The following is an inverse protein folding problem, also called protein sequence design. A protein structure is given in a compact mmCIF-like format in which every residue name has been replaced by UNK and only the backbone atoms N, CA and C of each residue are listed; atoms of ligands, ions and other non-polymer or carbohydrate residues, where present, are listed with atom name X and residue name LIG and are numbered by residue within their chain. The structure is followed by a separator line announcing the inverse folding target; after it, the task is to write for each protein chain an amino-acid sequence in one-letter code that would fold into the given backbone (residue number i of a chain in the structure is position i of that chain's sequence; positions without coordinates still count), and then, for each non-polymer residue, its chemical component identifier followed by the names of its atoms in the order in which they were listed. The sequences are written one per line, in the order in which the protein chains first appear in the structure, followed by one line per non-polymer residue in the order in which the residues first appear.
data_IF_004285719940
#
_entry.id   IF_004285719940
#
_cell.length_a   1.000
_cell.length_b   1.000
_cell.length_c   1.000
_cell.angle_alpha   90.00
_cell.angle_beta   90.00
_cell.angle_gamma   90.00
#
_symmetry.space_group_name_H-M   'P 1'
#
loop_
_entity.id
_entity.type
_entity.pdbx_description
1 polymer ?
#
# COMPACT_ATOMS: atom_id res chain seq x y z
N UNK A 1 7.93 44.48 -64.64
CA UNK A 1 9.36 43.36 -64.71
C UNK A 1 8.85 42.73 -63.32
N UNK A 2 8.19 41.43 -63.45
CA UNK A 2 7.35 40.24 -64.17
C UNK A 2 8.50 39.30 -64.56
N UNK A 3 7.92 38.09 -63.96
CA UNK A 3 9.08 36.79 -64.48
C UNK A 3 9.74 36.31 -62.29
N UNK A 4 8.49 35.35 -61.98
CA UNK A 4 8.02 34.06 -62.35
C UNK A 4 8.67 32.63 -62.69
N UNK A 5 8.03 32.10 -61.84
CA UNK A 5 7.89 30.42 -61.42
C UNK A 5 9.21 29.51 -61.37
N UNK A 6 9.20 28.60 -60.79
CA UNK A 6 8.11 27.68 -59.59
C UNK A 6 8.70 26.73 -59.15
N UNK A 7 7.81 25.64 -58.40
CA UNK A 7 8.09 24.17 -58.56
C UNK A 7 9.78 23.53 -57.63
N UNK A 8 9.51 22.38 -56.92
CA UNK A 8 8.53 21.59 -56.44
C UNK A 8 9.23 20.62 -55.25
N UNK A 9 8.11 19.98 -54.49
CA UNK A 9 8.32 18.65 -53.76
C UNK A 9 9.51 18.85 -52.45
N UNK A 10 9.52 18.32 -51.60
CA UNK A 10 8.71 17.19 -50.98
C UNK A 10 8.28 16.84 -49.52
N UNK A 11 6.83 16.26 -49.31
CA UNK A 11 6.59 15.96 -48.28
C UNK A 11 6.78 14.12 -47.72
N UNK A 12 7.39 14.31 -46.18
CA UNK A 12 7.94 13.66 -45.78
C UNK A 12 6.62 13.96 -44.35
N UNK A 13 5.69 13.16 -44.15
CA UNK A 13 4.51 12.46 -43.45
C UNK A 13 5.53 11.40 -42.36
N UNK A 14 6.28 11.37 -41.34
CA UNK A 14 6.41 9.81 -41.14
C UNK A 14 5.43 10.03 -39.51
N UNK A 15 4.24 8.95 -40.53
CA UNK A 15 2.99 8.88 -39.44
C UNK A 15 4.29 7.68 -38.24
N UNK A 16 4.41 8.11 -36.82
CA UNK A 16 4.79 7.33 -36.44
C UNK A 16 3.37 5.98 -35.68
N UNK A 17 3.61 4.93 -36.37
CA UNK A 17 2.47 4.23 -36.16
C UNK A 17 3.04 3.50 -34.77
N UNK A 18 2.56 3.78 -33.67
CA UNK A 18 2.59 3.16 -32.40
C UNK A 18 2.02 1.69 -32.97
N UNK A 19 2.94 0.26 -33.10
CA UNK A 19 2.80 -1.25 -33.49
C UNK A 19 3.09 -1.11 -31.68
N UNK A 20 2.00 -1.40 -30.59
CA UNK A 20 1.54 -1.99 -29.78
C UNK A 20 1.82 -3.42 -29.83
N UNK A 21 2.89 -3.97 -29.68
CA UNK A 21 2.88 -5.41 -29.71
C UNK A 21 1.58 -6.26 -28.70
N UNK A 22 1.25 -6.78 -29.18
CA UNK A 22 0.12 -7.67 -29.07
C UNK A 22 0.46 -8.91 -27.98
N UNK A 23 1.38 -8.78 -27.54
CA UNK A 23 2.36 -10.12 -26.30
C UNK A 23 1.85 -9.11 -25.01
N UNK A 24 0.72 -8.28 -24.84
CA UNK A 24 0.61 -7.66 -23.43
C UNK A 24 -1.09 -7.86 -22.90
N UNK A 25 -1.45 -7.88 -24.26
CA UNK A 25 -2.96 -8.31 -23.95
C UNK A 25 -2.96 -10.06 -23.62
N UNK A 26 -2.39 -10.61 -24.11
CA UNK A 26 -2.44 -12.22 -23.68
C UNK A 26 -2.35 -12.27 -22.27
N UNK A 27 -1.30 -11.69 -21.57
CA UNK A 27 -0.71 -11.62 -20.39
C UNK A 27 -1.94 -11.38 -19.28
N UNK A 28 -2.81 -10.54 -19.60
CA UNK A 28 -3.99 -10.16 -18.76
C UNK A 28 -4.75 -11.17 -18.86
N UNK A 29 -5.40 -11.67 -20.09
CA UNK A 29 -6.36 -12.92 -20.40
C UNK A 29 -6.24 -14.22 -19.74
N UNK A 30 -4.66 -14.20 -19.77
CA UNK A 30 -4.45 -15.73 -19.27
C UNK A 30 -4.08 -15.47 -17.53
N UNK A 31 -3.81 -14.60 -16.94
CA UNK A 31 -4.12 -14.66 -15.50
C UNK A 31 -5.56 -14.14 -14.70
N UNK A 32 -6.35 -13.86 -15.58
CA UNK A 32 -7.89 -13.86 -15.45
C UNK A 32 -8.29 -15.77 -15.57
N UNK A 33 -8.03 -16.00 -16.67
CA UNK A 33 -8.67 -17.18 -16.44
C UNK A 33 -8.14 -18.34 -15.54
N UNK A 34 -6.08 -18.30 -15.09
CA UNK A 34 -5.68 -18.59 -14.15
C UNK A 34 -6.44 -17.92 -12.52
N UNK A 35 -7.03 -17.16 -12.35
CA UNK A 35 -7.57 -16.70 -11.29
C UNK A 35 -9.36 -17.01 -10.70
N UNK A 36 -9.79 -16.95 -12.20
CA UNK A 36 -10.62 -17.40 -12.22
C UNK A 36 -11.00 -19.12 -11.97
N UNK A 37 -9.83 -19.88 -12.75
CA UNK A 37 -9.95 -21.45 -11.56
C UNK A 37 -9.62 -21.54 -10.61
N UNK A 38 -9.35 -20.19 -9.93
CA UNK A 38 -9.03 -20.06 -8.12
C UNK A 38 -10.57 -20.52 -7.45
N UNK A 39 -11.22 -20.72 -8.30
CA UNK A 39 -12.34 -20.92 -7.54
C UNK A 39 -13.30 -22.11 -7.37
N UNK A 40 -12.37 -23.00 -8.22
CA UNK A 40 -12.79 -24.91 -8.25
C UNK A 40 -11.70 -25.48 -6.90
N UNK A 41 -12.73 -26.06 -5.98
CA UNK A 41 -12.11 -26.28 -4.80
C UNK A 41 -11.68 -27.31 -4.74
N UNK A 42 -11.40 -28.02 -5.85
CA UNK A 42 -10.80 -29.11 -6.46
C UNK A 42 -9.19 -29.21 -6.76
N UNK A 43 -8.87 -28.26 -7.35
CA UNK A 43 -7.52 -27.27 -7.64
C UNK A 43 -6.63 -26.84 -6.77
N UNK A 44 -7.46 -26.39 -5.84
CA UNK A 44 -6.69 -25.93 -4.28
C UNK A 44 -5.11 -26.45 -4.17
N UNK A 45 -5.57 -27.62 -3.72
CA UNK A 45 -4.69 -28.61 -2.52
C UNK A 45 -3.12 -28.80 -3.63
N UNK A 46 -3.55 -28.71 -4.86
CA UNK A 46 -2.24 -28.97 -6.08
C UNK A 46 -1.40 -28.21 -6.41
N UNK A 47 -2.31 -26.53 -6.07
CA UNK A 47 -2.02 -25.19 -6.33
C UNK A 47 -0.88 -24.67 -5.11
N UNK A 48 -1.56 -25.08 -4.17
CA UNK A 48 -0.60 -24.35 -2.70
C UNK A 48 0.59 -25.53 -2.47
N UNK A 49 0.80 -27.12 -2.81
CA UNK A 49 1.64 -27.97 -2.69
C UNK A 49 2.49 -27.52 -3.47
N UNK A 50 2.34 -27.11 -4.74
CA UNK A 50 3.46 -26.68 -5.77
C UNK A 50 4.02 -25.63 -5.23
N UNK A 51 3.49 -24.43 -4.94
CA UNK A 51 3.92 -23.06 -4.07
C UNK A 51 4.24 -23.67 -2.89
N UNK A 52 4.30 -23.91 -2.17
CA UNK A 52 4.92 -24.31 -0.77
C UNK A 52 6.48 -24.99 -1.28
N UNK A 53 6.46 -25.71 -2.22
CA UNK A 53 7.59 -26.84 -2.42
C UNK A 53 8.36 -25.58 -3.01
N UNK A 54 8.04 -24.96 -4.22
CA UNK A 54 8.49 -23.75 -4.73
C UNK A 54 9.34 -23.12 -3.12
N UNK A 55 9.08 -22.80 -2.45
CA UNK A 55 8.99 -21.16 -1.57
C UNK A 55 10.10 -22.23 -0.72
N UNK A 56 9.83 -23.46 0.00
CA UNK A 56 10.73 -23.83 0.46
C UNK A 56 12.28 -24.31 -0.07
N UNK A 57 12.23 -24.38 -1.91
CA UNK A 57 13.15 -25.11 -2.68
C UNK A 57 13.93 -23.53 -2.67
N UNK A 58 13.51 -22.56 -2.89
CA UNK A 58 13.85 -20.90 -3.61
C UNK A 58 14.76 -20.82 -1.86
N UNK A 59 14.26 -20.92 -1.04
CA UNK A 59 14.45 -20.33 0.76
C UNK A 59 15.67 -21.18 1.01
N UNK A 60 16.03 -22.89 0.75
CA UNK A 60 16.70 -23.08 1.25
C UNK A 60 17.97 -23.33 0.18
N UNK A 61 17.88 -22.48 -1.16
CA UNK A 61 18.85 -22.34 -2.01
C UNK A 61 19.51 -21.17 -2.06
N UNK A 62 18.97 -20.17 -1.39
CA UNK A 62 19.15 -18.93 -1.23
C UNK A 62 20.64 -18.26 -1.50
N UNK A 63 21.85 -18.81 -0.61
CA UNK A 63 23.14 -18.58 -0.70
C UNK A 63 23.73 -18.82 -2.16
N UNK A 64 23.15 -19.66 -3.20
CA UNK A 64 24.31 -20.45 -3.99
C UNK A 64 24.34 -19.39 -5.06
N UNK A 65 24.27 -18.01 -4.72
CA UNK A 65 24.19 -16.79 -5.96
C UNK A 65 23.78 -17.13 -7.00
N UNK A 66 22.55 -17.33 -7.22
CA UNK A 66 21.68 -18.28 -8.42
C UNK A 66 21.39 -16.41 -9.24
N UNK A 67 20.54 -16.49 -10.06
CA UNK A 67 19.79 -15.24 -11.07
C UNK A 67 18.22 -16.16 -10.25
N UNK A 68 17.63 -15.73 -9.92
CA UNK A 68 16.67 -16.19 -9.81
C UNK A 68 15.22 -16.08 -10.86
N UNK A 69 15.39 -16.67 -11.70
CA UNK A 69 14.27 -16.59 -13.12
C UNK A 69 13.21 -17.81 -12.46
N UNK A 70 11.84 -17.55 -13.61
CA UNK A 70 11.17 -18.78 -13.20
C UNK A 70 11.59 -19.87 -13.89
N UNK A 71 12.42 -19.93 -15.19
CA UNK A 71 13.17 -21.07 -15.17
C UNK A 71 14.04 -21.92 -14.36
N UNK A 72 14.29 -21.88 -13.05
CA UNK A 72 14.88 -22.35 -12.18
C UNK A 72 14.17 -23.28 -11.60
N UNK A 73 12.78 -22.95 -11.19
CA UNK A 73 11.72 -23.61 -11.14
C UNK A 73 10.90 -24.41 -11.98
N UNK A 74 11.52 -24.68 -13.18
CA UNK A 74 10.93 -24.98 -14.10
C UNK A 74 12.61 -26.67 -14.96
N UNK A 75 11.43 -27.84 -15.60
CA UNK A 75 12.49 -28.47 -16.10
C UNK A 75 13.83 -27.94 -17.16
N UNK A 76 14.11 -26.94 -16.95
CA UNK A 76 15.47 -25.97 -17.42
C UNK A 76 16.20 -26.43 -16.04
N UNK A 77 15.91 -26.35 -15.00
CA UNK A 77 16.81 -26.65 -14.45
C UNK A 77 17.17 -27.76 -13.96
N UNK A 78 18.76 -27.98 -13.70
CA UNK A 78 19.61 -29.45 -14.27
C UNK A 78 20.09 -29.85 -12.63
N UNK A 79 18.97 -29.08 -11.38
CA UNK A 79 19.44 -29.59 -10.12
C UNK A 79 17.76 -30.63 -10.05
N UNK A 80 18.22 -31.87 -9.52
CA UNK A 80 16.97 -32.82 -9.62
C UNK A 80 16.15 -32.73 -7.98
N UNK A 81 16.60 -31.42 -7.23
CA UNK A 81 15.97 -31.40 -6.03
C UNK A 81 14.53 -30.04 -6.29
N UNK A 82 14.69 -29.89 -7.90
CA UNK A 82 14.03 -28.19 -7.90
C UNK A 82 12.79 -29.07 -8.21
N UNK A 83 11.51 -28.26 -7.86
CA UNK A 83 10.48 -28.69 -8.08
C UNK A 83 9.71 -29.04 -9.48
N UNK A 84 10.38 -28.75 -10.48
CA UNK A 84 9.49 -28.92 -11.67
C UNK A 84 8.64 -28.69 -12.18
N UNK A 85 8.35 -27.06 -12.02
CA UNK A 85 6.98 -27.04 -12.50
C UNK A 85 7.21 -26.40 -14.04
N UNK A 86 5.62 -25.93 -14.65
CA UNK A 86 5.61 -25.13 -15.79
C UNK A 86 5.87 -24.10 -15.91
N UNK A 87 6.40 -23.43 -16.95
CA UNK A 87 6.36 -21.80 -16.94
C UNK A 87 5.45 -20.97 -16.38
N UNK A 88 4.41 -21.03 -16.76
CA UNK A 88 3.44 -20.72 -16.26
C UNK A 88 3.20 -20.35 -14.57
N UNK A 89 3.08 -21.98 -13.80
CA UNK A 89 3.11 -22.09 -12.49
C UNK A 89 4.30 -21.10 -11.69
N UNK A 90 5.38 -21.55 -12.79
CA UNK A 90 6.55 -20.76 -11.88
C UNK A 90 6.31 -19.25 -11.66
N UNK A 91 6.09 -18.80 -13.19
CA UNK A 91 5.58 -17.52 -12.72
C UNK A 91 4.67 -16.38 -12.01
N UNK A 92 3.76 -17.46 -11.93
CA UNK A 92 2.87 -17.56 -10.34
C UNK A 92 3.31 -17.61 -9.31
N UNK A 93 3.77 -18.38 -8.77
CA UNK A 93 5.09 -18.54 -7.71
C UNK A 93 5.74 -16.91 -7.74
N UNK A 94 6.77 -16.94 -8.30
CA UNK A 94 7.40 -15.61 -8.40
C UNK A 94 6.48 -14.52 -8.12
N UNK A 95 5.24 -14.04 -9.11
CA UNK A 95 4.23 -12.82 -8.60
C UNK A 95 3.78 -13.05 -7.65
N UNK A 96 3.42 -14.44 -6.94
CA UNK A 96 2.79 -14.00 -5.69
C UNK A 96 4.13 -14.11 -4.35
N UNK A 97 5.38 -14.50 -4.78
CA UNK A 97 6.55 -13.78 -3.42
C UNK A 97 6.68 -12.71 -4.00
N UNK A 98 6.22 -12.12 -4.86
CA UNK A 98 6.76 -10.42 -5.32
C UNK A 98 5.76 -9.80 -4.27
N UNK A 99 4.56 -9.59 -4.67
CA UNK A 99 3.47 -9.44 -4.27
C UNK A 99 3.77 -9.19 -2.35
N UNK A 100 3.64 -10.44 -1.97
CA UNK A 100 4.37 -11.01 -0.44
C UNK A 100 5.62 -10.05 0.12
N UNK A 101 6.44 -9.10 -0.70
CA UNK A 101 7.78 -8.48 -0.79
C UNK A 101 8.54 -9.42 -0.46
N UNK A 102 8.43 -10.74 -0.92
CA UNK A 102 9.63 -11.85 -0.20
C UNK A 102 10.95 -11.78 -0.94
N UNK A 103 10.81 -11.83 -2.93
CA UNK A 103 11.24 -11.26 -3.73
C UNK A 103 11.11 -9.49 -4.09
N UNK A 104 12.40 -9.32 -5.17
CA UNK A 104 11.99 -8.01 -5.63
C UNK A 104 12.81 -8.52 -7.54
N UNK A 105 11.67 -8.06 -8.01
CA UNK A 105 12.41 -7.63 -9.56
C UNK A 105 12.88 -6.79 -9.75
N UNK A 106 14.60 -7.11 -10.78
CA UNK A 106 14.84 -6.32 -11.78
C UNK A 106 14.96 -6.76 -12.71
N UNK A 107 15.73 -5.88 -13.91
CA UNK A 107 15.69 -6.24 -15.29
C UNK A 107 17.30 -6.46 -15.33
N UNK A 108 17.40 -7.03 -16.08
CA UNK A 108 18.66 -7.80 -16.65
C UNK A 108 18.23 -8.09 -18.33
N UNK A 109 19.47 -7.14 -19.23
CA UNK A 109 19.56 -7.89 -20.57
C UNK A 109 17.81 -8.08 -21.22
N UNK A 110 16.59 -7.12 -20.75
CA UNK A 110 15.31 -7.14 -21.17
C UNK A 110 14.35 -8.35 -20.63
N UNK A 111 15.21 -9.11 -19.49
CA UNK A 111 14.98 -10.71 -19.11
C UNK A 111 14.31 -9.84 -17.22
N UNK A 112 12.97 -10.06 -17.04
CA UNK A 112 12.63 -10.04 -15.48
C UNK A 112 13.66 -11.26 -14.70
N UNK A 113 14.92 -10.77 -13.50
CA UNK A 113 15.20 -11.00 -13.06
C UNK A 113 14.75 -11.27 -11.68
N UNK A 114 14.73 -11.56 -10.60
CA UNK A 114 14.38 -11.69 -8.96
C UNK A 114 15.36 -12.13 -8.28
N UNK A 115 15.31 -11.08 -7.54
CA UNK A 115 16.19 -11.32 -6.03
C UNK A 115 15.39 -11.72 -5.12
N UNK A 116 16.04 -12.79 -4.15
CA UNK A 116 15.60 -12.85 -2.89
C UNK A 116 15.22 -12.20 -1.50
N UNK A 117 14.66 -11.52 -0.66
CA UNK A 117 15.12 -10.53 0.18
C UNK A 117 15.58 -11.14 1.42
N UNK A 118 16.86 -11.59 1.44
CA UNK A 118 17.52 -12.07 2.66
C UNK A 118 17.02 -11.44 3.75
N UNK A 119 17.18 -10.69 3.88
CA UNK A 119 17.30 -9.24 5.41
C UNK A 119 15.50 -9.97 5.79
N UNK A 120 14.66 -10.59 5.31
CA UNK A 120 13.37 -10.59 5.94
C UNK A 120 13.30 -11.92 5.93
N UNK A 121 14.15 -12.63 6.83
CA UNK A 121 14.67 -14.17 7.55
C UNK A 121 12.67 -14.47 8.01
N UNK A 122 12.49 -14.14 8.66
CA UNK A 122 11.27 -14.05 10.01
C UNK A 122 10.18 -13.95 9.03
N UNK A 123 9.81 -13.34 7.83
CA UNK A 123 8.66 -12.84 7.08
C UNK A 123 8.68 -14.07 5.97
N UNK A 124 9.63 -15.00 5.57
CA UNK A 124 9.83 -15.87 4.70
C UNK A 124 9.57 -17.36 5.67
N UNK A 125 10.00 -17.28 6.67
CA UNK A 125 9.60 -18.51 7.68
C UNK A 125 8.31 -18.50 8.10
N UNK A 126 7.59 -17.26 8.33
CA UNK A 126 6.35 -17.06 8.46
C UNK A 126 5.80 -17.75 7.37
N UNK A 127 5.67 -17.04 6.08
CA UNK A 127 4.98 -17.37 4.95
C UNK A 127 5.01 -18.76 4.71
N UNK A 128 6.43 -19.54 4.80
CA UNK A 128 6.36 -21.60 4.70
C UNK A 128 5.44 -21.97 6.01
N UNK A 129 5.45 -21.39 7.00
CA UNK A 129 4.57 -21.66 8.18
C UNK A 129 3.14 -21.61 8.12
N UNK A 130 2.96 -20.40 7.24
CA UNK A 130 1.01 -20.07 7.06
C UNK A 130 0.91 -21.88 6.22
N UNK A 131 1.85 -21.48 4.77
CA UNK A 131 1.09 -22.52 3.81
C UNK A 131 1.23 -23.91 4.46
N UNK A 132 2.26 -24.20 5.35
CA UNK A 132 2.09 -25.70 6.15
C UNK A 132 1.05 -25.74 6.67
N UNK A 133 0.75 -25.07 7.55
CA UNK A 133 -0.67 -25.13 8.24
C UNK A 133 -1.84 -25.33 7.27
N UNK A 134 -2.36 -24.60 6.46
CA UNK A 134 -3.21 -24.12 5.52
C UNK A 134 -3.06 -25.48 4.64
N UNK A 135 -2.40 -25.88 4.19
CA UNK A 135 -2.30 -27.65 3.58
C UNK A 135 -2.78 -28.59 5.03
N UNK A 136 -2.55 -28.37 5.72
CA UNK A 136 -2.83 -29.58 7.43
C UNK A 136 -4.12 -29.00 7.53
N UNK A 137 -4.67 -27.83 7.56
CA UNK A 137 -5.68 -27.45 7.87
C UNK A 137 -7.27 -27.46 6.66
N UNK A 138 -6.67 -28.33 5.64
CA UNK A 138 -7.91 -28.78 4.32
C UNK A 138 -8.34 -30.01 5.09
N UNK A 139 -9.86 -29.85 5.22
CA UNK A 139 -10.26 -31.20 5.94
C UNK A 139 -10.17 -32.00 4.84
N UNK A 140 -9.69 -33.03 5.42
CA UNK A 140 -10.04 -34.29 4.62
C UNK A 140 -11.04 -34.96 5.06
N UNK A 141 -11.74 -34.75 3.39
CA UNK A 141 -13.07 -35.17 3.59
C UNK A 141 -13.66 -37.37 3.97
N UNK A 142 -13.30 -36.87 5.00
CA UNK A 142 -13.33 -38.53 5.95
C UNK A 142 -14.77 -39.28 5.16
N UNK A 143 -14.50 -40.40 4.75
CA UNK A 143 -15.47 -41.50 4.46
C UNK A 143 -16.00 -42.04 6.00
N UNK A 144 -17.28 -41.95 5.89
CA UNK A 144 -17.79 -42.42 7.21
C UNK A 144 -17.49 -43.57 7.55
N UNK A 145 -17.62 -43.88 8.90
CA UNK A 145 -17.51 -45.29 9.90
C UNK A 145 -17.99 -45.15 11.21
N UNK A 146 -18.88 -46.39 11.97
CA UNK A 146 -19.43 -46.27 13.21
C UNK A 146 -19.15 -46.22 14.40
N UNK A 147 -19.93 -46.23 14.75
CA UNK A 147 -20.22 -47.06 16.61
C UNK A 147 -18.72 -47.96 17.70
N UNK A 148 -19.27 -47.60 18.86
CA UNK A 148 -19.62 -47.67 19.72
C UNK A 148 -19.13 -48.76 20.85
N UNK A 149 -18.56 -48.98 22.32
CA UNK A 149 -19.89 -48.87 23.31
C UNK A 149 -18.96 -48.51 24.58
N UNK A 150 -19.97 -48.48 25.78
CA UNK A 150 -19.59 -48.60 27.20
C UNK A 150 -19.06 -50.13 28.24
N UNK A 151 -18.43 -49.80 29.35
CA UNK A 151 -18.71 -50.73 30.04
C UNK A 151 -19.05 -50.21 31.42
N UNK A 152 -19.95 -50.69 32.20
CA UNK A 152 -20.15 -50.16 33.89
C UNK A 152 -19.62 -50.58 34.86
N UNK A 153 -19.61 -50.11 36.15
CA UNK A 153 -19.15 -51.24 37.20
C UNK A 153 -20.22 -50.42 38.32
N UNK A 154 -20.81 -51.53 39.45
CA UNK A 154 -21.41 -51.40 40.84
C UNK A 154 -21.49 -49.95 41.62
N UNK A 155 -22.91 -49.66 42.19
CA UNK A 155 -22.38 -48.48 42.64
C UNK A 155 -22.47 -48.07 44.29
N UNK A 156 -21.53 -47.76 44.17
CA UNK A 156 -21.22 -47.02 45.84
C UNK A 156 -22.95 -46.36 46.96
N UNK A 157 -23.08 -46.67 47.95
CA UNK A 157 -24.29 -46.26 48.81
C UNK A 157 -23.93 -44.83 49.37
N UNK A 158 -23.16 -44.04 48.89
CA UNK A 158 -23.24 -42.53 49.30
C UNK A 158 -24.27 -41.51 49.14
N UNK A 159 -25.13 -41.71 47.87
CA UNK A 159 -25.85 -40.94 47.34
C UNK A 159 -27.42 -40.76 47.96
N UNK A 160 -27.67 -40.07 48.50
CA UNK A 160 -29.18 -39.42 48.99
C UNK A 160 -30.45 -40.09 48.19
N UNK A 161 -30.39 -40.10 46.93
CA UNK A 161 -31.25 -40.73 46.29
C UNK A 161 -31.51 -42.39 46.50
N UNK A 162 -30.32 -43.20 46.53
CA UNK A 162 -30.08 -44.62 47.26
C UNK A 162 -31.30 -44.51 48.29
N UNK A 163 -30.61 -43.54 49.48
CA UNK A 163 -31.45 -43.66 50.21
C UNK A 163 -32.93 -43.63 51.06
N UNK A 164 -33.07 -42.60 49.83
CA UNK A 164 -35.11 -42.05 49.80
C UNK A 164 -35.26 -43.37 48.97
N UNK A 165 -34.62 -43.93 47.92
CA UNK A 165 -35.39 -45.43 47.13
C UNK A 165 -36.04 -46.11 48.27
N UNK A 166 -34.65 -46.31 48.71
CA UNK A 166 -35.25 -47.50 50.16
C UNK A 166 -36.50 -47.00 51.09
N UNK A 167 -36.15 -46.34 51.16
CA UNK A 167 -37.56 -45.64 52.05
C UNK A 167 -38.98 -45.74 51.42
N UNK A 168 -38.65 -45.23 50.42
CA UNK A 168 -40.07 -45.33 49.21
C UNK A 168 -40.73 -46.72 49.17
N UNK A 169 -39.58 -47.41 48.77
CA UNK A 169 -40.17 -49.01 48.87
C UNK A 169 -40.54 -49.82 50.16
N UNK A 170 -40.22 -49.19 51.08
CA UNK A 170 -40.81 -50.39 52.39
C UNK A 170 -41.93 -49.43 52.82
N UNK A 171 -42.30 -48.28 52.65
CA UNK A 171 -44.03 -47.82 52.85
C UNK A 171 -44.65 -47.70 51.60
N UNK A 172 -44.56 -48.43 50.33
CA UNK A 172 -45.18 -48.58 49.42
C UNK A 172 -47.12 -48.84 49.57
N UNK A 173 -47.23 -49.42 50.59
CA UNK A 173 -48.63 -49.71 51.07
C UNK A 173 -49.60 -48.52 51.11
N UNK A 174 -48.79 -48.19 52.19
CA UNK A 174 -49.74 -46.72 52.41
C UNK A 174 -49.59 -45.75 51.07
N UNK A 175 -48.70 -45.40 50.45
CA UNK A 175 -48.59 -44.60 49.53
C UNK A 175 -49.47 -45.07 48.41
N UNK A 176 -50.31 -45.98 48.26
CA UNK A 176 -51.19 -46.53 47.34
C UNK A 176 -52.69 -46.21 48.21
N UNK A 177 -52.72 -46.17 49.32
CA UNK A 177 -53.76 -45.14 49.82
C UNK A 177 -54.32 -43.84 49.94
N UNK A 178 -53.10 -43.53 49.57
CA UNK A 178 -52.97 -41.76 49.32
C UNK A 178 -52.77 -41.08 47.65
N UNK A 179 -52.78 -41.95 46.85
CA UNK A 179 -52.94 -42.16 45.21
C UNK A 179 -52.79 -40.64 44.81
N UNK A 180 -53.52 -39.69 45.51
CA UNK A 180 -53.89 -38.08 44.84
C UNK A 180 -53.06 -37.69 45.54
N UNK A 181 -52.73 -37.48 46.56
CA UNK A 181 -51.70 -36.71 47.50
C UNK A 181 -49.91 -37.24 46.51
N UNK A 182 -49.67 -38.10 46.90
CA UNK A 182 -48.69 -38.27 46.28
C UNK A 182 -48.70 -37.64 44.67
N UNK A 183 -49.02 -38.04 43.30
CA UNK A 183 -49.49 -37.07 42.46
C UNK A 183 -49.16 -35.54 42.58
N UNK A 184 -50.20 -34.97 43.86
CA UNK A 184 -49.88 -33.71 43.83
C UNK A 184 -48.49 -32.85 44.42
N UNK A 185 -47.63 -34.02 45.57
CA UNK A 185 -46.57 -33.55 45.57
C UNK A 185 -45.45 -33.75 44.22
N UNK A 186 -45.61 -34.50 43.86
CA UNK A 186 -45.11 -35.11 42.74
C UNK A 186 -44.86 -34.10 41.75
N UNK A 187 -45.78 -33.54 41.51
CA UNK A 187 -46.45 -32.36 40.27
C UNK A 187 -45.75 -31.02 41.10
N UNK A 188 -46.12 -30.46 42.37
CA UNK A 188 -45.44 -29.49 42.79
C UNK A 188 -43.73 -29.61 42.74
N UNK A 189 -43.33 -30.93 43.14
CA UNK A 189 -42.11 -31.46 43.47
C UNK A 189 -41.25 -30.51 41.58
N UNK A 190 -41.84 -31.58 40.69
CA UNK A 190 -41.68 -31.26 39.24
C UNK A 190 -41.33 -29.65 38.66
N UNK A 191 -42.51 -29.17 39.00
CA UNK A 191 -42.99 -27.82 39.04
C UNK A 191 -41.71 -26.62 39.03
N UNK A 192 -41.72 -27.07 40.98
CA UNK A 192 -40.55 -26.34 41.69
C UNK A 192 -39.11 -26.82 41.07
N UNK A 193 -38.59 -28.17 40.68
CA UNK A 193 -37.28 -28.08 39.93
C UNK A 193 -37.44 -27.72 38.46
N UNK A 194 -38.16 -27.71 38.03
CA UNK A 194 -38.54 -26.98 36.79
C UNK A 194 -38.30 -25.57 36.34
N UNK A 195 -39.15 -24.68 37.69
CA UNK A 195 -38.52 -23.19 37.91
C UNK A 195 -37.26 -23.10 38.11
N UNK A 196 -36.65 -24.18 39.34
CA UNK A 196 -35.68 -23.69 39.67
C UNK A 196 -34.51 -24.18 38.62
N UNK A 197 -34.50 -25.14 37.80
CA UNK A 197 -33.83 -25.04 36.60
C UNK A 197 -33.32 -24.04 35.35
N UNK A 198 -34.91 -23.26 35.36
CA UNK A 198 -35.07 -22.92 34.28
C UNK A 198 -34.19 -21.79 34.78
N UNK A 199 -34.65 -20.91 36.11
CA UNK A 199 -33.93 -19.75 36.53
C UNK A 199 -32.59 -19.78 36.52
N UNK A 200 -31.88 -20.89 36.70
CA UNK A 200 -30.38 -21.04 36.23
C UNK A 200 -29.76 -21.23 35.48
N UNK A 201 -30.40 -21.66 34.36
CA UNK A 201 -30.18 -21.78 33.29
C UNK A 201 -30.43 -20.04 32.36
N UNK A 202 -31.34 -19.29 32.76
CA UNK A 202 -31.53 -17.94 32.31
C UNK A 202 -30.73 -16.98 32.81
N UNK A 203 -30.14 -17.39 33.82
CA UNK A 203 -28.43 -16.60 34.56
C UNK A 203 -27.50 -16.74 34.00
N UNK A 204 -27.41 -17.93 33.53
CA UNK A 204 -26.19 -18.72 32.88
C UNK A 204 -26.26 -18.27 31.39
N UNK A 205 -27.55 -18.06 30.51
CA UNK A 205 -27.32 -17.33 29.87
C UNK A 205 -27.56 -15.81 29.29
N UNK A 206 -27.59 -15.29 30.44
CA UNK A 206 -27.50 -13.75 30.45
C UNK A 206 -25.92 -13.48 31.17
N UNK A 207 -25.34 -13.73 31.83
CA UNK A 207 -23.93 -13.98 31.84
C UNK A 207 -23.18 -14.38 30.57
N UNK A 208 -23.76 -15.38 29.80
CA UNK A 208 -23.02 -15.36 28.93
C UNK A 208 -23.28 -14.09 27.55
N UNK A 209 -24.51 -13.82 27.33
CA UNK A 209 -24.69 -12.54 26.64
C UNK A 209 -23.53 -11.04 27.42
N UNK A 210 -23.79 -11.39 28.17
CA UNK A 210 -22.54 -9.64 29.01
C UNK A 210 -21.64 -10.14 28.55
N UNK A 211 -20.94 -11.28 28.31
CA UNK A 211 -19.23 -11.35 27.85
C UNK A 211 -18.90 -11.44 26.71
N UNK A 212 -20.19 -11.73 26.10
CA UNK A 212 -20.07 -11.39 24.06
C UNK A 212 -20.04 -10.24 24.15
N UNK A 213 -21.17 -9.23 24.96
CA UNK A 213 -21.40 -7.84 24.30
C UNK A 213 -19.64 -7.27 25.23
N UNK A 214 -19.56 -7.65 25.70
CA UNK A 214 -17.81 -7.00 26.24
C UNK A 214 -16.76 -7.23 25.14
N UNK A 215 -16.69 -8.44 24.17
CA UNK A 215 -15.94 -8.83 23.80
C UNK A 215 -16.35 -7.92 22.17
N UNK A 216 -17.43 -8.03 22.25
CA UNK A 216 -17.81 -7.17 20.98
C UNK A 216 -17.59 -5.68 20.86
N UNK A 217 -17.43 -4.88 21.96
CA UNK A 217 -17.45 -3.32 22.42
C UNK A 217 -15.40 -3.66 22.03
N UNK A 218 -14.93 -4.32 23.04
CA UNK A 218 -13.80 -4.26 22.76
C UNK A 218 -12.97 -4.37 21.35
N UNK A 219 -13.54 -5.80 20.57
CA UNK A 219 -13.22 -5.72 18.95
C UNK A 219 -13.95 -4.08 18.26
N UNK A 220 -14.94 -3.56 18.59
CA UNK A 220 -15.37 -2.38 17.90
C UNK A 220 -14.33 -1.42 18.05
N UNK A 221 -14.03 -1.40 19.34
CA UNK A 221 -12.66 -0.20 20.22
C UNK A 221 -11.03 -0.51 19.29
N UNK A 222 -10.86 -1.69 18.99
CA UNK A 222 -9.65 -1.94 18.40
C UNK A 222 -9.92 -1.55 16.49
N UNK A 223 -11.50 -1.72 16.36
CA UNK A 223 -11.75 -1.36 14.54
C UNK A 223 -11.19 0.09 14.59
N UNK A 224 -11.77 0.97 15.40
CA UNK A 224 -11.86 2.55 15.46
C UNK A 224 -10.46 3.09 15.55
N UNK A 225 -9.96 2.75 16.44
CA UNK A 225 -8.13 2.92 16.76
C UNK A 225 -7.22 2.56 14.95
N UNK A 226 -7.60 1.42 14.77
CA UNK A 226 -7.00 0.95 13.63
C UNK A 226 -7.68 1.94 12.31
N UNK A 227 -8.92 2.35 12.21
CA UNK A 227 -9.13 3.53 11.27
C UNK A 227 -8.40 4.89 11.44
N UNK A 228 -8.75 4.91 12.44
CA UNK A 228 -7.89 6.47 13.29
C UNK A 228 -6.49 6.66 12.59
N UNK A 229 -5.56 5.46 12.98
CA UNK A 229 -3.98 5.15 12.99
C UNK A 229 -3.94 5.02 11.26
N UNK A 230 -5.18 4.48 10.11
CA UNK A 230 -4.71 4.53 9.05
C UNK A 230 -5.25 5.72 8.18
N UNK A 231 -5.93 6.44 8.86
CA UNK A 231 -6.28 7.76 8.27
C UNK A 231 -4.90 8.53 8.59
N UNK A 232 -4.90 8.82 10.06
CA UNK A 232 -2.94 9.40 10.05
C UNK A 232 -1.84 8.89 9.06
N UNK A 233 -2.02 7.81 9.04
CA UNK A 233 -0.96 7.29 7.85
C UNK A 233 -1.36 7.62 6.33
N UNK A 234 -2.75 7.33 6.39
CA UNK A 234 -2.73 8.08 4.65
C UNK A 234 -2.66 9.89 4.56
N UNK A 235 -2.62 10.49 5.78
CA UNK A 235 -2.52 12.00 5.76
C UNK A 235 -0.99 11.74 5.13
N UNK A 236 -0.02 10.71 5.98
CA UNK A 236 1.27 11.31 5.97
C UNK A 236 1.97 10.60 4.53
N UNK A 237 1.19 9.74 3.78
CA UNK A 237 1.25 8.77 2.74
C UNK A 237 1.05 9.58 1.25
N UNK A 238 0.00 10.51 1.63
CA UNK A 238 -0.64 11.29 0.56
C UNK A 238 0.85 12.93 0.24
N UNK A 239 1.27 12.86 1.77
CA UNK A 239 2.78 14.46 1.38
C UNK A 239 3.37 13.10 0.53
N UNK A 240 3.68 11.69 0.49
CA UNK A 240 4.81 11.46 0.42
C UNK A 240 5.24 10.42 -0.53
N UNK A 241 3.98 9.85 -1.22
CA UNK A 241 3.56 8.64 -2.43
C UNK A 241 2.65 9.08 -3.22
N UNK A 242 2.70 10.04 -4.12
CA UNK A 242 2.22 10.28 -5.58
C UNK A 242 3.54 9.99 -6.28
N UNK A 243 4.04 9.21 -6.43
CA UNK A 243 5.76 8.79 -7.06
C UNK A 243 5.08 8.64 -8.30
N UNK A 244 4.00 8.41 -8.73
CA UNK A 244 3.91 8.60 -10.24
C UNK A 244 2.60 9.65 -10.44
N UNK A 245 3.35 10.67 -10.53
CA UNK A 245 3.01 11.95 -11.52
C UNK A 245 2.71 11.44 -12.52
N UNK A 246 1.75 10.93 -13.43
CA UNK A 246 1.58 10.86 -14.82
C UNK A 246 2.76 11.71 -15.27
N UNK A 247 3.95 11.31 -16.31
CA UNK A 247 5.11 11.72 -16.84
C UNK A 247 4.23 13.36 -17.81
N UNK A 248 2.64 12.85 -18.07
CA UNK A 248 1.95 13.58 -19.02
C UNK A 248 1.41 15.21 -18.13
N UNK A 249 1.20 15.10 -17.00
CA UNK A 249 1.24 15.77 -15.72
C UNK A 249 1.98 16.95 -15.62
N UNK A 250 3.38 16.00 -15.45
CA UNK A 250 4.74 16.79 -15.58
C UNK A 250 4.83 18.09 -16.48
N UNK A 251 4.66 17.27 -17.71
CA UNK A 251 5.36 18.16 -18.93
C UNK A 251 3.74 19.24 -18.69
N UNK A 252 2.80 18.87 -18.88
CA UNK A 252 1.71 19.68 -19.27
C UNK A 252 1.82 21.04 -18.24
N UNK A 253 2.17 20.47 -17.11
CA UNK A 253 2.46 21.52 -15.97
C UNK A 253 3.79 22.37 -15.91
N UNK A 254 4.46 22.22 -16.78
CA UNK A 254 5.91 22.82 -17.78
C UNK A 254 5.72 24.18 -17.72
N UNK A 255 6.49 25.29 -17.40
CA UNK A 255 6.45 26.98 -17.74
C UNK A 255 7.46 27.29 -18.01
N UNK A 256 7.42 28.46 -19.36
CA UNK A 256 9.24 28.85 -19.76
C UNK A 256 8.52 29.97 -19.86
N UNK A 257 9.70 30.99 -19.00
CA UNK A 257 9.31 32.71 -18.97
C UNK A 257 10.45 32.69 -19.33
N UNK A 258 10.49 34.07 -20.38
CA UNK A 258 11.65 35.06 -20.27
C UNK A 258 11.18 36.72 -19.53
N UNK A 259 12.26 36.91 -18.81
CA UNK A 259 11.98 37.90 -17.64
C UNK A 259 12.63 38.91 -18.14
N UNK A 260 12.66 40.24 -18.61
CA UNK A 260 13.70 40.71 -18.86
C UNK A 260 13.76 41.78 -17.49
N UNK A 261 15.16 41.87 -17.18
CA UNK A 261 15.70 42.56 -15.73
C UNK A 261 15.14 43.64 -15.71
N UNK A 262 14.75 44.76 -16.68
CA UNK A 262 13.68 45.95 -16.91
C UNK A 262 12.35 45.90 -16.83
N UNK A 263 11.93 44.67 -16.61
CA UNK A 263 10.27 44.83 -16.51
C UNK A 263 10.03 45.20 -14.86
N UNK A 264 9.85 46.57 -15.26
CA UNK A 264 9.51 46.63 -13.52
C UNK A 264 8.46 45.97 -13.12
N UNK A 265 7.28 45.58 -13.52
CA UNK A 265 6.48 44.66 -13.19
C UNK A 265 6.60 43.75 -12.61
N UNK A 266 7.82 42.80 -12.95
CA UNK A 266 8.01 41.31 -12.08
C UNK A 266 9.24 41.66 -12.11
N UNK A 267 10.33 42.37 -11.75
CA UNK A 267 11.74 42.49 -11.47
C UNK A 267 11.88 43.43 -11.02
N UNK A 268 12.80 43.51 -9.97
CA UNK A 268 12.82 44.43 -8.69
C UNK A 268 14.72 44.07 -8.65
N UNK A 269 15.02 45.72 -9.05
CA UNK A 269 16.79 45.61 -8.77
C UNK A 269 16.97 46.32 -7.68
N UNK A 270 17.98 45.87 -7.04
CA UNK A 270 18.90 46.40 -6.16
C UNK A 270 19.99 46.16 -6.45
N UNK A 271 20.84 47.42 -6.42
CA UNK A 271 21.86 47.63 -6.82
C UNK A 271 23.11 47.94 -5.23
N UNK A 272 23.83 47.25 -5.05
CA UNK A 272 24.85 47.43 -3.62
C UNK A 272 26.05 48.29 -4.22
N UNK A 273 26.78 48.68 -2.89
CA UNK A 273 27.69 49.59 -3.20
C UNK A 273 29.43 49.15 -3.82
N UNK A 274 29.10 47.70 -4.05
CA UNK A 274 30.12 47.23 -4.57
C UNK A 274 30.25 47.10 -5.93
N UNK A 275 28.94 47.46 -7.13
CA UNK A 275 28.54 47.39 -7.95
C UNK A 275 28.03 46.43 -8.61
N UNK A 276 27.22 45.05 -7.39
CA UNK A 276 26.91 44.29 -7.80
C UNK A 276 25.29 44.93 -7.84
N UNK A 277 24.09 43.59 -8.52
CA UNK A 277 22.21 44.06 -8.52
C UNK A 277 22.46 42.70 -8.30
N UNK A 278 21.42 42.43 -7.15
CA UNK A 278 20.47 41.27 -7.04
C UNK A 278 19.07 41.76 -7.70
N UNK A 279 18.54 40.81 -8.49
CA UNK A 279 17.12 40.99 -9.38
C UNK A 279 16.44 40.16 -8.46
N UNK A 280 15.00 40.43 -8.02
CA UNK A 280 14.13 40.00 -7.28
C UNK A 280 12.66 39.80 -8.22
N UNK A 281 13.35 38.35 -8.84
CA UNK A 281 12.38 38.01 -9.98
C UNK A 281 10.73 37.19 -9.78
N UNK A 282 9.66 38.07 -10.17
CA UNK A 282 8.32 37.57 -9.90
C UNK A 282 7.74 36.44 -11.39
N UNK A 283 7.43 35.13 -11.03
CA UNK A 283 7.44 34.48 -11.86
C UNK A 283 5.89 34.24 -12.06
N UNK A 284 5.28 33.54 -13.23
CA UNK A 284 3.49 34.08 -13.07
C UNK A 284 3.26 32.91 -12.78
N UNK A 285 3.37 31.46 -11.94
CA UNK A 285 3.50 30.58 -11.20
C UNK A 285 4.39 30.56 -9.70
N UNK A 286 3.33 29.97 -9.11
CA UNK A 286 4.51 29.18 -8.11
C UNK A 286 5.06 27.81 -8.71
N UNK A 287 6.41 28.09 -8.40
CA UNK A 287 7.25 26.80 -9.07
C UNK A 287 7.03 25.30 -7.78
N UNK A 288 7.01 23.96 -8.22
CA UNK A 288 7.19 22.96 -7.23
C UNK A 288 8.37 23.59 -6.91
N UNK A 289 9.13 23.20 -5.58
CA UNK A 289 10.29 22.96 -4.88
C UNK A 289 11.23 21.99 -5.65
N UNK A 290 12.86 22.63 -6.13
CA UNK A 290 13.70 22.33 -6.94
C UNK A 290 12.96 21.87 -7.81
N UNK A 291 12.27 22.70 -8.86
CA UNK A 291 12.07 22.31 -10.48
C UNK A 291 12.24 23.11 -10.73
N UNK A 292 12.66 24.83 -10.31
CA UNK A 292 13.15 25.62 -10.97
C UNK A 292 14.32 26.07 -11.60
N UNK A 293 14.34 25.77 -12.74
CA UNK A 293 16.16 26.08 -13.69
C UNK A 293 15.72 27.29 -14.01
N UNK A 294 16.89 28.08 -13.96
CA UNK A 294 17.23 29.97 -14.47
C UNK A 294 18.59 29.95 -14.57
N UNK A 295 18.71 30.66 -16.28
CA UNK A 295 19.71 30.51 -16.45
C UNK A 295 20.04 32.85 -16.70
N UNK A 296 20.86 33.43 -16.88
CA UNK A 296 21.28 34.51 -17.19
C UNK A 296 21.38 34.99 -18.35
N UNK A 297 20.79 35.32 -19.35
CA UNK A 297 21.10 35.57 -20.87
C UNK A 297 21.28 37.21 -21.08
N UNK A 298 22.79 37.41 -21.67
CA UNK A 298 22.92 39.23 -21.61
C UNK A 298 23.54 38.68 -23.13
N UNK A 299 24.69 39.51 -23.36
CA UNK A 299 25.18 39.42 -24.95
C UNK A 299 26.20 38.86 -25.29
N UNK A 300 26.75 38.00 -24.72
CA UNK A 300 27.87 37.22 -25.07
C UNK A 300 27.32 35.63 -25.08
N UNK A 301 26.42 35.12 -23.70
CA UNK A 301 26.20 33.42 -23.71
C UNK A 301 25.38 33.11 -22.42
N UNK A 302 24.69 32.38 -21.87
CA UNK A 302 23.67 31.91 -21.07
C UNK A 302 24.11 31.62 -19.95
N UNK A 303 24.71 32.04 -18.84
CA UNK A 303 25.12 32.13 -17.76
C UNK A 303 23.34 31.12 -16.71
N UNK A 304 23.69 29.75 -16.76
CA UNK A 304 22.98 29.06 -16.01
C UNK A 304 23.37 29.39 -14.33
N UNK A 305 21.84 29.91 -13.47
CA UNK A 305 21.86 29.78 -11.98
C UNK A 305 22.50 28.71 -11.21
N UNK A 306 23.04 28.71 -10.15
CA UNK A 306 23.12 27.37 -9.55
C UNK A 306 21.59 26.74 -8.94
N UNK A 307 22.00 25.81 -9.30
CA UNK A 307 20.88 24.59 -8.50
C UNK A 307 20.95 23.98 -7.21
N UNK A 308 19.57 23.84 -6.54
CA UNK A 308 18.88 24.11 -7.06
C UNK A 308 18.29 26.19 -6.65
N UNK A 309 17.57 26.13 -7.59
CA UNK A 309 17.68 28.15 -7.47
C UNK A 309 16.45 28.55 -6.58
N UNK A 310 17.16 28.71 -5.25
CA UNK A 310 16.30 29.31 -4.45
C UNK A 310 15.34 30.66 -4.46
N UNK A 311 14.06 30.15 -3.93
CA UNK A 311 13.25 30.96 -4.47
C UNK A 311 12.20 30.58 -3.27
N UNK A 312 11.43 31.44 -2.91
CA UNK A 312 10.17 32.02 -2.08
C UNK A 312 8.85 32.11 -2.63
N UNK A 313 7.75 31.45 -3.06
CA UNK A 313 6.80 31.06 -3.45
C UNK A 313 6.97 31.46 -4.81
N UNK A 314 6.39 32.49 -5.83
CA UNK A 314 6.87 32.80 -7.48
C UNK A 314 7.64 33.37 -7.30
N UNK A 315 8.43 33.84 -6.50
CA UNK A 315 9.72 34.95 -6.53
C UNK A 315 11.18 34.29 -6.14
N UNK A 316 12.35 34.37 -7.41
CA UNK A 316 13.45 33.76 -7.09
C UNK A 316 14.44 34.85 -7.03
N UNK A 317 15.38 34.84 -6.17
CA UNK A 317 16.56 35.82 -6.34
C UNK A 317 17.71 35.33 -7.49
N UNK A 318 18.00 36.93 -8.31
CA UNK A 318 19.27 36.47 -8.81
C UNK A 318 20.23 37.08 -9.00
N UNK A 319 21.59 37.34 -8.30
CA UNK A 319 22.64 37.78 -8.30
C UNK A 319 23.59 37.82 -9.42
N UNK A 320 23.80 39.43 -9.92
CA UNK A 320 24.46 39.89 -10.96
C UNK A 320 25.93 40.33 -10.64
N UNK A 321 27.18 40.09 -10.83
CA UNK A 321 28.28 40.67 -10.52
C UNK A 321 28.32 41.67 -10.92
N UNK A 322 29.61 43.10 -10.72
CA UNK A 322 29.66 44.07 -11.03
C UNK A 322 30.17 43.81 -12.99
N UNK A 323 29.67 45.41 -13.44
CA UNK A 323 29.83 45.17 -14.82
C UNK A 323 28.48 44.64 -15.42
N UNK A 324 27.61 44.15 -15.23
CA UNK A 324 26.20 43.83 -16.05
C UNK A 324 25.85 45.15 -16.80
N UNK A 325 25.41 45.08 -17.75
CA UNK A 325 24.91 46.18 -18.34
C UNK A 325 23.07 45.86 -18.33
N UNK A 326 22.35 46.24 -17.27
CA UNK A 326 20.96 45.86 -16.75
C UNK A 326 20.13 45.98 -18.08
N UNK A 327 20.26 46.54 -18.93
CA UNK A 327 19.39 46.80 -20.28
C UNK A 327 19.43 45.69 -20.75
N UNK A 328 20.64 45.45 -20.99
CA UNK A 328 20.34 43.64 -21.70
C UNK A 328 20.62 42.26 -21.33
N UNK A 329 20.23 42.39 -19.90
CA UNK A 329 20.12 41.10 -18.94
C UNK A 329 18.56 40.72 -19.34
N UNK A 330 17.91 39.91 -19.60
CA UNK A 330 16.97 38.69 -19.58
C UNK A 330 17.40 37.43 -18.50
N UNK A 331 16.62 36.95 -17.94
CA UNK A 331 16.26 35.82 -17.01
C UNK A 331 15.38 34.97 -18.15
N UNK A 332 16.09 33.42 -18.49
CA UNK A 332 15.21 32.38 -18.91
C UNK A 332 15.21 31.62 -18.37
N UNK A 333 14.03 31.35 -17.84
CA UNK A 333 13.46 30.41 -16.40
C UNK A 333 12.69 29.74 -17.08
N UNK A 334 12.61 28.29 -16.60
CA UNK A 334 11.78 26.82 -16.15
C UNK A 334 11.57 26.42 -15.36
N UNK A 335 10.45 26.12 -14.86
CA UNK A 335 9.75 25.04 -14.13
C UNK A 335 8.55 24.34 -13.85
N UNK A 336 8.32 23.60 -12.97
CA UNK A 336 6.46 22.99 -12.85
C UNK A 336 6.03 23.63 -11.89
N UNK A 337 4.91 24.32 -13.02
CA UNK A 337 4.09 25.30 -11.48
C UNK A 337 3.39 23.66 -11.03
N UNK A 338 3.12 24.95 -9.48
CA UNK A 338 2.64 23.51 -8.46
C UNK A 338 1.03 24.32 -8.52
N UNK A 339 -0.02 23.18 -8.97
CA UNK A 339 -1.09 23.27 -8.91
C UNK A 339 -1.78 23.26 -8.23
N UNK A 340 -1.69 23.15 -6.71
CA UNK A 340 -2.04 22.67 -5.54
C UNK A 340 -1.91 24.34 -5.07
N UNK A 341 -1.09 25.02 -5.01
CA UNK A 341 -0.90 26.41 -4.42
C UNK A 341 -1.45 27.48 -5.74
N UNK A 342 -2.39 28.24 -4.95
CA UNK A 342 -3.27 29.25 -6.19
C UNK A 342 -3.04 30.89 -5.40
N UNK A 343 -2.08 30.88 -4.39
CA UNK A 343 -1.43 32.02 -4.03
C UNK A 343 0.17 32.24 -4.04
N UNK A 344 -0.63 32.79 -5.20
CA UNK A 344 1.14 33.46 -5.67
C UNK A 344 1.49 34.88 -4.77
N UNK A 345 2.69 35.18 -4.82
CA UNK A 345 2.82 37.01 -4.02
C UNK A 345 2.16 37.86 -4.88
N UNK A 346 1.00 38.53 -4.27
CA UNK A 346 0.78 39.78 -4.84
C UNK A 346 1.84 40.69 -4.95
N UNK A 347 2.13 41.45 -3.89
CA UNK A 347 3.38 42.38 -3.82
C UNK A 347 4.75 41.88 -3.33
N UNK A 348 5.21 42.34 -4.19
CA UNK A 348 7.19 42.80 -3.52
C UNK A 348 7.26 43.96 -4.14
N UNK A 349 7.54 44.68 -2.51
CA UNK A 349 8.70 45.92 -2.81
C UNK A 349 9.58 46.15 -1.48
N UNK A 350 10.42 47.31 -1.86
CA UNK A 350 11.24 47.77 -1.60
C UNK A 350 10.82 48.79 0.01
N UNK A 351 11.24 48.47 1.05
CA UNK A 351 11.05 49.32 2.12
C UNK A 351 12.57 49.65 2.18
N UNK A 352 12.87 51.02 2.05
CA UNK A 352 14.50 51.37 1.98
C UNK A 352 15.73 50.45 1.50
N UNK A 353 16.30 49.83 1.85
CA UNK A 353 17.23 48.89 1.32
C UNK A 353 16.67 47.06 1.61
N UNK A 354 15.54 47.21 2.38
CA UNK A 354 15.36 45.66 2.76
C UNK A 354 13.77 45.11 1.91
N UNK A 355 13.93 43.71 1.03
CA UNK A 355 12.75 43.29 0.34
C UNK A 355 11.37 42.98 1.27
N UNK A 356 10.82 43.28 0.99
CA UNK A 356 9.46 42.56 1.74
C UNK A 356 8.62 41.97 0.65
N UNK A 357 7.99 40.41 0.80
CA UNK A 357 7.48 39.94 0.03
C UNK A 357 6.04 39.65 1.37
N UNK A 358 4.94 40.08 0.73
CA UNK A 358 3.90 39.70 1.57
C UNK A 358 3.92 40.54 2.93
N UNK A 359 4.33 41.71 3.12
CA UNK A 359 5.24 41.99 4.73
C UNK A 359 6.17 41.41 5.41
N UNK A 360 6.91 40.25 4.62
CA UNK A 360 7.86 39.50 5.16
C UNK A 360 9.00 40.32 4.85
N UNK A 361 10.19 40.68 5.72
CA UNK A 361 11.54 40.35 5.26
C UNK A 361 11.87 39.58 4.44
N UNK A 362 12.72 39.79 3.09
CA UNK A 362 13.15 38.32 2.80
C UNK A 362 14.54 38.24 2.52
N UNK A 363 15.02 37.06 3.49
CA UNK A 363 16.60 37.42 3.73
C UNK A 363 17.37 36.89 2.03
N UNK A 364 18.37 37.82 1.54
CA UNK A 364 19.37 37.71 0.17
C UNK A 364 19.95 36.26 0.38
N UNK A 365 20.34 35.22 0.26
CA UNK A 365 21.55 34.43 0.35
C UNK A 365 22.46 35.23 -0.73
N UNK A 366 22.64 36.18 -1.39
CA UNK A 366 23.93 36.42 -1.73
C UNK A 366 25.05 37.23 -0.94
N UNK A 367 24.64 37.40 -0.08
CA UNK A 367 25.17 38.20 1.19
C UNK A 367 26.00 37.34 1.47
N UNK A 368 25.98 36.20 1.55
CA UNK A 368 27.15 35.25 1.97
C UNK A 368 28.37 35.31 1.63
N UNK A 369 29.21 35.14 1.59
CA UNK A 369 30.52 35.34 1.46
C UNK A 369 30.59 33.62 0.64
#
# INVERSE_FOLDING_TARGET
MNGGQASNADVSKHGAVSRVTEADSISCGLLDRWLGAVNNPRQLPAKQTALLAAAEWLWSNRKKNLWWGPDVLTEQNKDPSAPMMTAVEARSVFKILEEKNLIFAAVQDGRPIYHLHEAKVQAWEKFISELRAELTNTPQTKPDAASDSATEAAPDITEPWKFAWHHISRNWHNLKAAKFAVICIAVVSFLGGYWYTWNMVVASKQASIETLQISLNEKQSKIDELKQTLSEQQGKVSFGTNVYFPLEDLYANMTFETIRCLDTNRVLVRSKSNGTHEAFCKLRYVPISGSLQASIVGDLFPIPLENPVAHSKNVFVACLGPGWELTNVSFSVQYVRDSRTTNSMPKVEFKNQDVFVDGKRLESDCDKP
#
